data_IF_596965051767
#
_entry.id   IF_596965051767
#
_cell.length_a   1.000
_cell.length_b   1.000
_cell.length_c   1.000
_cell.angle_alpha   90.00
_cell.angle_beta   90.00
_cell.angle_gamma   90.00
#
_symmetry.space_group_name_H-M   'P 1'
#
loop_
_entity.id
_entity.type
_entity.pdbx_description
1 polymer ?
#
# COMPACT_ATOMS: atom_id res chain seq x y z
N UNK A 1 -14.72 12.83 -15.02
CA UNK A 1 -13.69 13.45 -14.56
C UNK A 1 -12.45 12.90 -14.99
N UNK A 2 -11.40 13.90 -15.78
CA UNK A 2 -9.83 13.84 -16.11
C UNK A 2 -9.02 13.51 -15.12
N UNK A 3 -8.85 12.09 -15.03
CA UNK A 3 -8.05 11.30 -14.01
C UNK A 3 -7.07 10.69 -14.50
N UNK A 4 -7.11 10.80 -16.03
CA UNK A 4 -5.96 9.87 -16.53
C UNK A 4 -4.33 10.60 -16.01
N UNK A 5 -3.55 9.83 -16.43
CA UNK A 5 -1.83 10.03 -16.19
C UNK A 5 -0.96 11.49 -16.57
N UNK A 6 -2.06 11.75 -17.77
CA UNK A 6 -1.75 13.10 -18.00
C UNK A 6 -2.11 14.34 -17.25
N UNK A 7 -3.28 13.92 -16.48
CA UNK A 7 -3.78 15.18 -15.43
C UNK A 7 -3.33 15.02 -14.00
N UNK A 8 -2.30 14.04 -14.43
CA UNK A 8 -1.36 13.92 -13.11
C UNK A 8 -0.30 14.95 -12.25
N UNK A 9 -0.25 15.88 -11.09
CA UNK A 9 0.85 16.20 -11.18
C UNK A 9 2.19 16.16 -11.18
N UNK A 10 2.99 17.07 -11.80
CA UNK A 10 4.40 16.91 -11.91
C UNK A 10 5.10 16.37 -10.91
N UNK A 11 5.06 16.73 -9.91
CA UNK A 11 5.18 16.57 -8.37
C UNK A 11 4.94 14.75 -8.09
N UNK A 12 3.86 14.10 -8.47
CA UNK A 12 3.74 12.95 -8.05
C UNK A 12 4.72 12.01 -9.30
N UNK A 13 5.12 12.86 -10.51
CA UNK A 13 5.75 12.06 -11.09
C UNK A 13 7.34 12.08 -10.59
N UNK A 14 7.78 13.32 -10.16
CA UNK A 14 9.14 13.88 -9.48
C UNK A 14 9.37 12.65 -8.17
N UNK A 15 8.34 12.47 -7.73
CA UNK A 15 8.33 11.75 -6.18
C UNK A 15 8.73 9.99 -7.07
N UNK A 16 7.91 9.36 -7.87
CA UNK A 16 7.84 8.48 -8.21
C UNK A 16 8.97 8.27 -9.07
N UNK A 17 9.97 9.07 -9.79
CA UNK A 17 11.76 8.77 -10.32
C UNK A 17 12.21 9.05 -9.02
N UNK A 18 12.25 9.93 -8.08
CA UNK A 18 13.07 9.92 -7.26
C UNK A 18 13.12 8.42 -6.31
N UNK A 19 12.08 8.30 -5.50
CA UNK A 19 11.88 6.84 -4.52
C UNK A 19 12.30 6.00 -5.95
N UNK A 20 11.75 6.07 -7.27
CA UNK A 20 12.40 4.21 -7.74
C UNK A 20 14.26 4.82 -7.62
N UNK A 21 14.67 6.06 -7.89
CA UNK A 21 16.21 5.99 -7.83
C UNK A 21 16.95 5.81 -6.35
N UNK A 22 16.18 6.06 -5.47
CA UNK A 22 16.74 5.87 -4.15
C UNK A 22 16.19 4.16 -3.82
N UNK A 23 15.23 3.68 -4.20
CA UNK A 23 15.56 2.19 -4.07
C UNK A 23 16.30 1.68 -4.87
N UNK A 24 16.43 1.92 -5.77
CA UNK A 24 17.66 0.75 -6.89
C UNK A 24 18.90 1.45 -5.95
N UNK A 25 19.46 3.09 -5.92
CA UNK A 25 20.74 2.73 -5.30
C UNK A 25 20.99 2.44 -4.04
N UNK A 26 21.41 1.23 -3.63
CA UNK A 26 21.86 0.92 -2.25
C UNK A 26 20.83 0.70 -1.10
N UNK A 27 19.24 1.19 -1.68
CA UNK A 27 17.91 0.86 -0.17
C UNK A 27 18.28 1.83 0.37
N UNK A 28 18.43 3.17 -0.17
CA UNK A 28 18.44 4.09 0.93
C UNK A 28 16.84 4.56 1.12
N UNK A 29 15.82 4.19 0.29
CA UNK A 29 14.50 3.75 0.82
C UNK A 29 14.46 3.19 1.68
N UNK A 30 14.67 2.21 1.72
CA UNK A 30 14.62 0.80 2.64
C UNK A 30 14.92 1.29 4.43
N UNK A 31 16.18 1.91 4.24
CA UNK A 31 17.03 2.88 5.47
C UNK A 31 16.19 3.92 6.13
N UNK A 32 15.53 4.36 5.54
CA UNK A 32 14.93 5.66 5.51
C UNK A 32 13.92 4.76 6.48
N UNK A 33 12.87 4.11 5.60
CA UNK A 33 11.82 3.00 6.13
C UNK A 33 12.17 2.76 7.53
N UNK A 34 13.42 2.48 7.90
CA UNK A 34 13.72 1.79 9.14
C UNK A 34 13.91 2.48 10.14
N UNK A 35 14.13 3.95 9.96
CA UNK A 35 13.78 5.07 11.08
C UNK A 35 12.57 5.39 11.21
N UNK A 36 11.19 4.71 10.90
CA UNK A 36 9.57 5.08 10.56
C UNK A 36 9.25 3.82 12.16
N UNK A 37 9.37 4.48 13.11
CA UNK A 37 8.84 3.75 14.02
C UNK A 37 7.56 4.39 14.62
N UNK A 38 6.29 3.31 14.16
CA UNK A 38 5.11 3.71 13.97
C UNK A 38 4.53 2.04 15.33
N UNK A 39 3.54 2.66 16.31
CA UNK A 39 3.40 1.49 17.16
C UNK A 39 2.39 0.35 16.59
N UNK A 40 1.82 0.23 15.50
CA UNK A 40 1.27 -0.30 14.71
C UNK A 40 0.99 -0.14 13.06
N UNK A 41 1.84 -0.94 12.47
CA UNK A 41 2.05 -0.65 10.65
C UNK A 41 1.08 -1.74 9.68
N UNK A 42 -0.11 -1.89 9.76
CA UNK A 42 -0.98 -2.44 8.99
C UNK A 42 -1.07 -1.84 7.00
N UNK A 43 -0.37 -2.80 6.56
CA UNK A 43 -0.73 -3.18 5.19
C UNK A 43 -1.67 -3.82 4.68
N UNK A 44 -2.47 -3.15 3.84
CA UNK A 44 -3.94 -3.92 3.71
C UNK A 44 -3.40 -4.08 2.00
N UNK A 45 -3.63 -5.23 1.56
CA UNK A 45 -3.44 -5.88 0.32
C UNK A 45 -4.50 -6.76 -0.35
N UNK A 46 -4.70 -6.69 -1.27
CA UNK A 46 -5.95 -6.55 -2.41
C UNK A 46 -5.74 -8.09 -3.20
N UNK A 47 -5.84 -9.00 -3.23
CA UNK A 47 -5.42 -10.18 -3.95
C UNK A 47 -5.75 -10.09 -5.33
N UNK A 48 -6.47 -9.45 -5.94
CA UNK A 48 -6.42 -9.28 -6.99
C UNK A 48 -6.04 -7.68 -7.81
N UNK A 49 -4.84 -7.24 -6.95
CA UNK A 49 -3.81 -5.95 -7.31
C UNK A 49 -2.85 -6.30 -8.10
N UNK A 50 -2.79 -5.84 -9.11
CA UNK A 50 -2.08 -5.67 -10.23
C UNK A 50 -0.93 -4.93 -10.31
N UNK A 51 -1.24 -3.59 -9.54
CA UNK A 51 -0.78 -2.50 -9.37
C UNK A 51 0.38 -2.39 -8.22
N UNK A 52 -0.08 -2.73 -7.05
CA UNK A 52 0.30 -3.33 -5.68
C UNK A 52 -0.12 -4.73 -5.08
N UNK A 53 0.57 -5.42 -6.19
CA UNK A 53 0.45 -6.34 -5.63
C UNK A 53 1.19 -7.21 -4.39
N UNK A 54 0.08 -8.50 -3.45
CA UNK A 54 0.90 -8.22 -2.10
C UNK A 54 2.10 -8.66 -1.66
N UNK A 55 3.32 -9.22 -2.80
CA UNK A 55 4.43 -9.39 -2.76
C UNK A 55 5.55 -8.44 -2.44
N UNK A 56 5.02 -7.02 -3.14
CA UNK A 56 5.25 -6.15 -3.49
C UNK A 56 5.15 -4.88 -1.96
N UNK A 57 4.04 -5.31 -1.33
CA UNK A 57 3.79 -4.85 0.27
C UNK A 57 4.47 -5.60 0.92
N UNK A 58 4.34 -6.56 1.09
CA UNK A 58 5.00 -7.09 1.92
C UNK A 58 6.80 -6.95 1.83
N UNK A 59 7.03 -6.76 0.82
CA UNK A 59 8.72 -5.87 0.92
C UNK A 59 8.71 -4.17 1.38
N UNK A 60 7.44 -3.23 1.04
CA UNK A 60 8.06 -2.13 1.93
C UNK A 60 7.76 -2.31 3.39
N UNK A 61 6.41 -3.15 3.28
CA UNK A 61 6.36 -3.14 4.30
C UNK A 61 7.52 -3.72 5.96
N UNK A 62 8.68 -4.53 4.99
CA UNK A 62 9.30 -5.21 5.97
C UNK A 62 10.77 -4.42 6.91
N UNK A 63 10.96 -3.38 5.60
CA UNK A 63 11.76 -2.37 6.52
C UNK A 63 11.34 -1.39 7.79
N UNK A 64 10.24 -1.62 7.86
CA UNK A 64 10.00 -0.09 9.02
C UNK A 64 10.63 -1.13 10.35
N UNK A 65 10.82 -0.06 11.27
CA UNK A 65 11.11 0.01 12.86
C UNK A 65 10.11 -0.94 13.52
N UNK A 66 9.08 -0.55 13.17
CA UNK A 66 7.59 -1.07 14.11
C UNK A 66 7.59 -2.51 14.43
N UNK A 67 7.29 -2.88 15.39
CA UNK A 67 7.18 -4.31 15.78
C UNK A 67 5.99 -5.53 16.04
N UNK A 68 4.75 -4.31 15.39
CA UNK A 68 3.95 -4.82 15.09
C UNK A 68 3.28 -4.15 13.74
N UNK A 69 4.00 -5.44 12.80
CA UNK A 69 3.83 -4.94 11.10
C UNK A 69 3.20 -5.93 10.90
N UNK A 70 1.92 -5.86 10.58
CA UNK A 70 0.81 -6.72 9.88
C UNK A 70 0.35 -6.65 8.44
N UNK A 71 0.58 -7.51 7.49
CA UNK A 71 -0.27 -7.37 6.04
C UNK A 71 -1.12 -8.20 6.12
N UNK A 72 -2.64 -7.92 6.14
CA UNK A 72 -3.32 -8.55 5.62
C UNK A 72 -4.06 -8.28 4.20
N UNK A 73 -4.57 -9.64 3.56
CA UNK A 73 -4.92 -9.50 2.33
C UNK A 73 -6.49 -9.44 3.10
N UNK A 74 -7.15 -8.58 1.70
CA UNK A 74 -8.29 -8.07 1.74
C UNK A 74 -8.87 -8.79 0.80
N UNK A 75 -9.20 -9.91 1.26
CA UNK A 75 -9.30 -11.70 0.33
C UNK A 75 -10.85 -12.17 1.26
N UNK A 76 -11.66 -13.31 0.23
CA UNK A 76 -12.97 -13.70 1.02
C UNK A 76 -12.83 -14.67 2.26
N UNK A 77 -11.59 -14.98 1.46
CA UNK A 77 -11.21 -16.23 2.81
C UNK A 77 -10.32 -15.68 4.06
N UNK A 78 -10.32 -14.26 4.18
CA UNK A 78 -9.94 -13.75 4.96
C UNK A 78 -10.70 -13.00 5.83
N UNK A 79 -12.23 -13.42 5.37
CA UNK A 79 -13.47 -12.86 6.84
C UNK A 79 -13.79 -11.33 5.87
N UNK A 80 -13.34 -10.86 4.61
CA UNK A 80 -13.94 -9.57 3.34
C UNK A 80 -14.98 -9.99 2.63
N UNK A 81 -15.85 -9.18 2.37
CA UNK A 81 -17.00 -9.19 1.98
C UNK A 81 -16.89 -10.38 0.36
N UNK A 82 -15.51 -9.35 -0.11
CA UNK A 82 -15.36 -10.08 -1.50
C UNK A 82 -13.63 -9.81 -1.88
N UNK A 83 -13.18 -10.20 -2.82
CA UNK A 83 -11.38 -10.18 -3.32
C UNK A 83 -11.96 -9.05 -3.81
N UNK A 84 -11.25 -8.41 -3.01
CA UNK A 84 -10.89 -6.38 -3.71
C UNK A 84 -9.76 -6.63 -4.84
N UNK A 85 -9.80 -5.72 -5.72
CA UNK A 85 -8.94 -4.89 -6.59
C UNK A 85 -8.03 -4.13 -5.85
N UNK A 86 -7.56 -3.53 -6.48
CA UNK A 86 -6.67 -2.31 -6.04
C UNK A 86 -7.34 -1.25 -5.78
N UNK A 87 -8.55 -0.65 -6.17
CA UNK A 87 -9.08 0.57 -6.41
C UNK A 87 -10.13 0.03 -5.43
N UNK A 88 -10.86 -1.10 -5.08
CA UNK A 88 -11.81 -1.55 -4.71
C UNK A 88 -11.59 -1.65 -2.92
N UNK A 89 -10.74 -1.53 -2.21
CA UNK A 89 -10.31 -1.15 -0.16
C UNK A 89 -10.97 0.51 -0.22
N UNK A 90 -10.80 1.34 -1.31
CA UNK A 90 -10.84 2.43 -1.05
C UNK A 90 -12.07 2.87 -1.83
N UNK A 91 -12.67 2.58 -2.89
CA UNK A 91 -13.60 3.50 -3.71
C UNK A 91 -14.89 2.51 -3.95
N UNK A 92 -14.84 1.12 -3.40
CA UNK A 92 -15.45 0.23 -3.66
C UNK A 92 -16.69 0.52 -2.40
N UNK A 93 -18.54 0.97 -2.97
CA UNK A 93 -19.23 1.01 -2.08
C UNK A 93 -19.03 0.13 -0.45
N UNK A 94 -18.80 -1.02 -0.79
CA UNK A 94 -18.31 -1.98 0.29
C UNK A 94 -17.32 -1.43 1.60
N UNK A 95 -16.49 -0.67 1.05
CA UNK A 95 -15.38 -0.69 1.34
C UNK A 95 -15.16 0.44 2.86
N UNK A 96 -16.62 0.72 3.08
CA UNK A 96 -16.60 1.33 4.60
C UNK A 96 -16.87 0.44 5.75
N UNK A 97 -17.57 -0.68 5.20
CA UNK A 97 -18.31 -2.23 6.29
C UNK A 97 -17.35 -2.47 6.03
N UNK A 98 -15.87 -3.15 5.16
CA UNK A 98 -15.52 -3.99 4.57
C UNK A 98 -14.10 -3.56 5.41
N UNK A 99 -13.65 -3.00 4.71
CA UNK A 99 -12.34 -2.51 5.15
C UNK A 99 -12.21 -1.31 5.96
N UNK A 100 -12.60 -0.42 5.99
CA UNK A 100 -12.38 0.87 7.32
C UNK A 100 -12.20 0.41 8.85
N UNK A 101 -13.28 -0.25 9.04
CA UNK A 101 -12.93 -0.61 10.54
C UNK A 101 -11.48 -1.34 11.23
N UNK A 102 -10.63 -1.68 9.94
CA UNK A 102 -9.30 -2.09 10.32
C UNK A 102 -8.75 -0.82 10.44
N UNK A 103 -8.84 0.57 10.38
CA UNK A 103 -8.07 1.97 10.08
C UNK A 103 -8.64 2.39 11.41
N UNK A 104 -9.35 1.96 12.35
CA UNK A 104 -9.62 2.64 13.61
C UNK A 104 -9.15 2.39 14.69
#
# INVERSE_FOLDING_TARGET
>A
MRLGPEDEPVAALTDAISWGAAERDWGQLSAALSAVDLPLLLAVTAPRDVIAPATRCYRLARPFAGTDRRVQSAARRHGFARNHTHESPLLHPVASSDVFPFLK
#
